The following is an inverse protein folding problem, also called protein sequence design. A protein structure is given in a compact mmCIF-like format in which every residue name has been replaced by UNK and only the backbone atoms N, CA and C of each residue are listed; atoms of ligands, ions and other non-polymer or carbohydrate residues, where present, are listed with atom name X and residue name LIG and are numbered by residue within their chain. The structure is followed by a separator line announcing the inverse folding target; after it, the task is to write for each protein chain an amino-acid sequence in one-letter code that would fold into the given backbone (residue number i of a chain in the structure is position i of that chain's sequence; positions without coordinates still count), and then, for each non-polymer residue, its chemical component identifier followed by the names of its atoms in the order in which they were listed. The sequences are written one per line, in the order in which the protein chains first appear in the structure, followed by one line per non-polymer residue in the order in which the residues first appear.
data_IF_694382969908
#
_entry.id   IF_694382969908
#
_cell.length_a   1.000
_cell.length_b   1.000
_cell.length_c   1.000
_cell.angle_alpha   90.00
_cell.angle_beta   90.00
_cell.angle_gamma   90.00
#
_symmetry.space_group_name_H-M   'P 1'
#
loop_
_entity.id
_entity.type
_entity.pdbx_description
1 polymer ?
#
# COMPACT_ATOMS: atom_id res chain seq x y z
N UNK A 1 7.15 -34.98 18.73
CA UNK A 1 7.43 -33.17 18.45
C UNK A 1 7.76 -33.32 17.17
N UNK A 2 7.02 -32.91 16.49
CA UNK A 2 7.29 -32.42 14.61
C UNK A 2 7.12 -31.05 14.30
N UNK A 3 7.45 -30.78 14.47
CA UNK A 3 7.99 -28.92 14.28
C UNK A 3 7.06 -28.36 12.42
N UNK A 4 6.14 -28.25 12.73
CA UNK A 4 5.03 -28.18 11.14
C UNK A 4 5.27 -26.40 10.99
N UNK A 5 6.59 -26.59 10.46
CA UNK A 5 6.86 -24.99 9.57
C UNK A 5 6.17 -24.78 8.76
N UNK A 6 5.09 -23.92 9.33
CA UNK A 6 4.38 -23.41 7.86
C UNK A 6 4.80 -22.10 7.09
N UNK A 7 5.58 -22.38 6.37
CA UNK A 7 6.62 -21.31 5.58
C UNK A 7 5.18 -20.64 4.65
N UNK A 8 5.20 -19.04 4.76
CA UNK A 8 3.86 -18.58 3.89
C UNK A 8 4.48 -18.28 2.80
N UNK A 9 3.40 -18.84 1.75
CA UNK A 9 3.41 -19.24 0.51
C UNK A 9 3.86 -17.66 -0.23
N UNK A 10 4.91 -17.84 -0.77
CA UNK A 10 5.76 -16.78 -1.15
C UNK A 10 5.09 -15.81 -2.45
N UNK A 11 4.11 -15.08 -2.14
CA UNK A 11 2.98 -14.34 -3.27
C UNK A 11 4.01 -14.10 -4.07
N UNK A 12 3.93 -14.52 -5.67
CA UNK A 12 4.60 -13.67 -6.52
C UNK A 12 4.04 -12.08 -6.62
N UNK A 13 4.89 -11.56 -6.39
CA UNK A 13 4.97 -9.87 -6.81
C UNK A 13 4.83 -9.97 -8.14
N UNK A 14 3.51 -9.16 -8.59
CA UNK A 14 3.40 -9.05 -9.66
C UNK A 14 4.48 -8.07 -10.66
N UNK A 15 4.36 -9.07 -11.98
CA UNK A 15 5.78 -8.36 -12.78
C UNK A 15 5.31 -7.49 -13.70
N UNK A 16 4.41 -6.86 -13.56
CA UNK A 16 4.38 -5.85 -14.10
C UNK A 16 4.21 -4.58 -13.27
N UNK A 17 4.55 -3.14 -13.41
CA UNK A 17 4.75 -2.15 -12.65
C UNK A 17 3.24 -1.86 -12.01
N UNK A 18 2.57 -1.91 -11.00
CA UNK A 18 1.41 -2.04 -10.68
C UNK A 18 1.14 -0.20 -11.29
N UNK A 19 0.27 -0.16 -11.95
CA UNK A 19 0.26 1.21 -12.80
C UNK A 19 -0.12 2.31 -12.34
N UNK A 20 0.83 3.04 -11.08
CA UNK A 20 0.49 4.06 -10.10
C UNK A 20 -0.54 5.02 -10.99
N UNK A 21 -1.57 4.82 -9.80
CA UNK A 21 -2.40 6.03 -10.47
C UNK A 21 -2.32 7.58 -10.21
N UNK A 22 -2.81 8.53 -11.22
CA UNK A 22 -2.45 9.87 -10.62
C UNK A 22 -3.06 10.02 -9.05
N UNK A 23 -3.70 9.68 -8.52
CA UNK A 23 -4.14 9.56 -7.35
C UNK A 23 -3.24 10.18 -6.35
N UNK A 24 -3.17 10.93 -5.17
CA UNK A 24 -1.83 11.13 -4.64
C UNK A 24 -2.18 10.62 -3.14
N UNK A 25 -1.36 10.54 -2.67
CA UNK A 25 -1.60 10.14 -0.74
C UNK A 25 -2.28 11.40 -0.39
N UNK A 26 -1.53 12.87 -0.42
CA UNK A 26 -1.98 13.60 -0.11
C UNK A 26 -3.63 14.02 -0.65
N UNK A 27 -3.84 13.46 -1.46
CA UNK A 27 -5.48 13.92 -2.09
C UNK A 27 -6.27 13.38 -0.53
N UNK A 28 -6.10 12.58 0.37
CA UNK A 28 -6.68 12.06 1.28
C UNK A 28 -6.69 12.78 2.47
N UNK A 29 -7.16 12.48 3.53
CA UNK A 29 -7.06 13.14 5.17
C UNK A 29 -6.23 12.33 5.70
N UNK A 30 -4.71 11.87 5.11
CA UNK A 30 -4.07 11.05 5.86
C UNK A 30 -3.36 12.27 6.85
N UNK A 31 -2.64 11.37 8.10
CA UNK A 31 -1.77 12.22 8.80
C UNK A 31 -0.18 12.62 7.82
N UNK A 32 -0.05 14.19 8.33
CA UNK A 32 1.09 14.11 7.80
C UNK A 32 2.42 13.63 8.03
N UNK A 33 2.75 12.69 9.23
CA UNK A 33 3.51 12.11 9.75
C UNK A 33 3.23 10.86 8.84
N UNK A 34 2.40 10.43 8.68
CA UNK A 34 2.46 9.38 7.35
C UNK A 34 3.20 9.51 6.11
N UNK A 35 2.40 10.59 5.89
CA UNK A 35 2.40 11.46 4.41
C UNK A 35 4.33 11.94 4.04
N UNK A 36 4.46 12.40 5.26
CA UNK A 36 6.14 12.46 5.41
C UNK A 36 7.06 11.17 5.23
N UNK A 37 6.83 9.73 5.46
CA UNK A 37 6.82 8.54 5.24
C UNK A 37 6.81 7.82 4.25
N UNK A 38 5.93 7.90 3.34
CA UNK A 38 5.56 7.85 1.99
C UNK A 38 6.46 8.39 1.34
N UNK A 39 6.57 9.70 1.47
CA UNK A 39 7.66 10.59 0.85
C UNK A 39 9.07 9.93 0.60
N UNK A 40 9.28 9.88 1.65
CA UNK A 40 10.83 9.61 2.49
C UNK A 40 11.01 8.13 1.41
N UNK A 41 9.86 7.19 1.48
CA UNK A 41 9.87 5.91 0.30
C UNK A 41 9.66 6.06 -1.03
N UNK A 42 9.83 7.46 -1.67
CA UNK A 42 9.13 7.82 -3.15
C UNK A 42 7.53 7.07 -3.37
N UNK A 43 6.98 6.99 -2.13
CA UNK A 43 5.60 6.36 -2.58
C UNK A 43 4.46 7.61 -2.89
N UNK A 44 4.24 8.34 -4.14
CA UNK A 44 3.67 9.83 -3.95
C UNK A 44 1.99 9.21 -4.40
N UNK A 45 2.31 8.28 -5.43
CA UNK A 45 0.99 8.00 -5.62
C UNK A 45 0.32 6.53 -5.51
N UNK A 46 -0.92 7.11 -5.16
CA UNK A 46 -1.91 5.39 -4.87
C UNK A 46 -1.48 4.54 -6.17
N UNK A 47 -1.35 3.40 -5.69
CA UNK A 47 -1.66 1.84 -6.70
C UNK A 47 -3.65 1.88 -7.04
N UNK A 48 -3.62 1.48 -7.84
CA UNK A 48 -5.40 1.40 -7.88
C UNK A 48 -6.24 1.04 -7.32
N UNK A 49 -5.76 -0.52 -6.53
CA UNK A 49 -6.32 -0.84 -5.36
C UNK A 49 -6.28 0.03 -3.78
N UNK A 50 -5.14 0.47 -3.57
CA UNK A 50 -5.15 1.78 -2.54
C UNK A 50 -6.16 2.80 -3.19
N UNK A 51 -6.01 3.45 -3.92
CA UNK A 51 -6.79 4.55 -4.09
C UNK A 51 -8.41 4.33 -3.88
N UNK A 52 -8.56 3.03 -4.35
CA UNK A 52 -10.42 2.13 -3.18
C UNK A 52 -10.07 2.12 -2.52
N UNK A 53 -9.25 1.46 -1.34
CA UNK A 53 -9.62 1.29 -0.01
C UNK A 53 -9.13 2.45 0.82
N UNK A 54 -8.09 3.13 0.65
CA UNK A 54 -7.49 4.23 1.53
C UNK A 54 -8.69 4.99 1.71
N UNK A 55 -9.76 5.36 1.17
CA UNK A 55 -11.44 6.08 1.22
C UNK A 55 -12.14 5.52 2.43
N UNK A 56 -12.52 4.05 2.29
CA UNK A 56 -12.61 3.22 3.59
C UNK A 56 -12.30 2.70 4.39
N UNK A 57 -10.92 2.97 4.71
CA UNK A 57 -9.86 2.54 5.63
C UNK A 57 -10.07 4.01 6.44
N UNK A 58 -10.39 4.87 6.09
CA UNK A 58 -9.98 5.87 6.59
C UNK A 58 -11.78 6.52 7.41
N UNK A 59 -12.54 5.83 6.90
CA UNK A 59 -14.05 5.94 6.82
C UNK A 59 -14.53 5.59 8.85
N UNK A 60 -13.56 4.34 9.30
CA UNK A 60 -13.60 4.07 10.50
C UNK A 60 -14.79 2.77 10.79
#
# INVERSE_FOLDING_TARGET
MSDETDAPEMTERSKEPERLTQIRFDDFPIPTEILAGLKDLGNVYCTPLQAEIIPLALAG
#
